data_IF_978075783540
#
_entry.id   IF_978075783540
#
_cell.length_a   1.000
_cell.length_b   1.000
_cell.length_c   1.000
_cell.angle_alpha   90.00
_cell.angle_beta   90.00
_cell.angle_gamma   90.00
#
_symmetry.space_group_name_H-M   'P 1'
#
loop_
_entity.id
_entity.type
_entity.pdbx_description
1 polymer ?
#
# COMPACT_ATOMS: atom_id res chain seq x y z
N UNK A 1 -15.05 -11.31 -27.99
CA UNK A 1 -14.55 -9.77 -27.40
C UNK A 1 -13.98 -10.37 -26.03
N UNK A 2 -12.97 -9.31 -25.65
CA UNK A 2 -11.85 -9.64 -24.62
C UNK A 2 -12.24 -8.63 -23.63
N UNK A 3 -13.31 -9.53 -22.25
CA UNK A 3 -13.01 -8.55 -21.43
C UNK A 3 -12.49 -7.69 -20.76
N UNK A 4 -12.43 -6.15 -20.78
CA UNK A 4 -11.28 -5.43 -20.62
C UNK A 4 -11.49 -5.20 -19.43
N UNK A 5 -10.48 -5.15 -18.58
CA UNK A 5 -10.70 -5.01 -16.93
C UNK A 5 -11.58 -3.42 -16.84
N UNK A 6 -12.54 -3.32 -16.17
CA UNK A 6 -13.61 -2.09 -16.09
C UNK A 6 -12.72 -1.26 -14.57
N UNK A 7 -13.92 -0.02 -14.60
CA UNK A 7 -13.01 0.62 -13.47
C UNK A 7 -13.83 -0.01 -12.36
N UNK A 8 -15.05 -0.66 -12.61
CA UNK A 8 -15.81 -1.12 -11.56
C UNK A 8 -15.55 -2.71 -11.18
N UNK A 9 -14.78 -3.19 -11.71
CA UNK A 9 -13.97 -4.40 -11.45
C UNK A 9 -13.36 -4.36 -10.71
N UNK A 10 -12.47 -3.21 -10.65
CA UNK A 10 -11.30 -2.55 -10.12
C UNK A 10 -11.90 -2.50 -8.59
N UNK A 11 -13.09 -1.62 -8.56
CA UNK A 11 -13.92 -0.85 -7.02
C UNK A 11 -14.07 -2.19 -6.33
N UNK A 12 -14.69 -3.45 -7.12
CA UNK A 12 -15.19 -4.46 -6.30
C UNK A 12 -14.22 -5.27 -5.93
N UNK A 13 -12.82 -5.66 -6.59
CA UNK A 13 -11.62 -6.41 -6.51
C UNK A 13 -10.70 -5.19 -4.72
N UNK A 14 -11.10 -3.89 -4.82
CA UNK A 14 -10.58 -3.01 -3.60
C UNK A 14 -11.69 -3.46 -2.32
N UNK A 15 -13.31 -3.43 -2.88
CA UNK A 15 -14.16 -3.60 -1.72
C UNK A 15 -13.26 -5.49 -1.53
N UNK A 16 -13.41 -6.46 -1.82
CA UNK A 16 -12.84 -7.71 -1.50
C UNK A 16 -11.71 -7.36 -0.64
N UNK A 17 -10.89 -6.91 -1.10
CA UNK A 17 -9.73 -6.49 -0.55
C UNK A 17 -9.34 -5.63 1.53
N UNK A 18 -10.28 -5.05 0.95
CA UNK A 18 -10.86 -4.32 2.65
C UNK A 18 -11.41 -5.70 3.49
N UNK A 19 -12.47 -6.17 2.44
CA UNK A 19 -13.09 -7.41 3.53
C UNK A 19 -12.06 -8.08 4.19
N UNK A 20 -11.20 -8.76 3.44
CA UNK A 20 -9.96 -9.74 3.38
C UNK A 20 -8.86 -8.36 4.96
N UNK A 21 -8.51 -7.54 4.59
CA UNK A 21 -7.59 -6.77 5.53
C UNK A 21 -8.67 -7.03 6.74
N UNK A 22 -9.64 -6.61 6.80
CA UNK A 22 -10.61 -6.80 8.29
C UNK A 22 -10.43 -7.73 8.66
N UNK A 23 -10.90 -9.11 7.93
CA UNK A 23 -11.17 -10.16 8.39
C UNK A 23 -9.35 -10.40 8.67
N UNK A 24 -8.18 -10.58 8.04
CA UNK A 24 -7.03 -10.99 8.62
C UNK A 24 -6.48 -10.08 10.56
N UNK A 25 -7.16 -8.48 10.01
CA UNK A 25 -6.40 -8.09 11.41
C UNK A 25 -7.51 -8.46 12.53
N UNK A 26 -8.67 -8.80 12.49
CA UNK A 26 -9.54 -9.35 13.75
C UNK A 26 -9.71 -10.52 14.08
N UNK A 27 -8.88 -11.38 13.02
CA UNK A 27 -8.95 -12.89 13.23
C UNK A 27 -7.62 -13.87 13.04
N UNK A 28 -6.74 -13.07 12.57
CA UNK A 28 -5.22 -14.13 12.39
C UNK A 28 -4.54 -14.61 13.58
N UNK A 29 -4.59 -14.43 14.68
CA UNK A 29 -4.33 -14.37 15.68
C UNK A 29 -5.58 -14.70 16.60
N UNK A 30 -5.04 -15.52 18.10
CA UNK A 30 -6.05 -16.05 18.83
C UNK A 30 -5.94 -14.83 19.89
N UNK A 31 -4.77 -14.18 20.28
CA UNK A 31 -5.05 -13.08 20.72
C UNK A 31 -5.38 -11.69 20.80
N UNK A 32 -5.82 -11.72 19.55
CA UNK A 32 -6.60 -10.45 18.66
C UNK A 32 -7.96 -10.63 19.13
N UNK A 33 -8.44 -11.92 19.73
CA UNK A 33 -9.84 -11.84 20.16
C UNK A 33 -10.22 -12.54 21.51
N UNK A 34 -9.15 -12.36 22.18
CA UNK A 34 -8.96 -13.76 23.18
C UNK A 34 -9.95 -12.94 24.52
N UNK A 35 -10.42 -12.05 24.40
CA UNK A 35 -10.84 -10.63 25.23
C UNK A 35 -12.26 -11.22 24.89
N UNK A 36 -12.55 -11.91 24.03
CA UNK A 36 -13.92 -11.56 23.42
C UNK A 36 -14.71 -13.28 23.15
N UNK A 37 -16.25 -13.78 23.79
CA UNK A 37 -17.06 -14.79 23.74
C UNK A 37 -17.04 -14.61 22.34
N UNK A 38 -16.69 -15.73 21.08
CA UNK A 38 -16.84 -15.57 20.16
C UNK A 38 -16.93 -17.16 19.49
N UNK A 39 -18.47 -16.84 19.00
CA UNK A 39 -18.72 -18.34 18.22
C UNK A 39 -18.21 -18.34 16.52
N UNK A 40 -17.91 -19.39 16.94
CA UNK A 40 -16.95 -20.08 15.67
C UNK A 40 -17.91 -20.79 14.37
N UNK A 41 -19.27 -21.21 14.83
CA UNK A 41 -20.18 -22.28 14.23
C UNK A 41 -21.01 -21.38 13.18
N UNK A 42 -20.40 -22.25 11.75
CA UNK A 42 -20.70 -23.87 11.74
C UNK A 42 -19.07 -24.30 11.30
N UNK A 43 -18.27 -23.31 11.76
CA UNK A 43 -16.47 -23.70 11.45
C UNK A 43 -15.83 -24.10 12.61
N UNK A 44 -14.90 -24.72 12.69
CA UNK A 44 -13.98 -24.56 13.73
C UNK A 44 -12.86 -23.16 13.70
N UNK A 45 -12.62 -23.04 15.04
CA UNK A 45 -11.63 -21.57 15.02
C UNK A 45 -10.77 -21.92 14.39
N UNK A 46 -9.46 -22.69 13.99
CA UNK A 46 -8.61 -23.19 13.76
C UNK A 46 -8.62 -22.90 12.28
N UNK A 47 -9.72 -23.27 11.40
CA UNK A 47 -10.20 -22.80 10.25
C UNK A 47 -10.31 -21.35 10.14
N UNK A 48 -11.10 -20.87 10.72
CA UNK A 48 -11.19 -19.35 10.60
C UNK A 48 -10.65 -18.69 10.70
N UNK A 49 -8.93 -18.95 11.85
CA UNK A 49 -7.64 -18.71 12.14
C UNK A 49 -7.08 -18.71 10.28
N UNK A 50 -6.94 -20.26 9.97
CA UNK A 50 -6.01 -20.18 8.94
C UNK A 50 -6.67 -19.35 7.54
N UNK A 51 -7.53 -19.41 7.76
CA UNK A 51 -8.56 -18.78 6.37
C UNK A 51 -7.75 -17.29 6.78
N UNK A 52 -8.16 -16.55 8.00
CA UNK A 52 -7.20 -15.39 8.57
C UNK A 52 -6.21 -14.82 7.78
N UNK A 53 -5.49 -16.02 7.91
CA UNK A 53 -3.72 -15.82 7.91
C UNK A 53 -3.82 -15.79 6.24
N UNK A 54 -4.36 -16.35 5.41
CA UNK A 54 -4.36 -16.25 3.94
C UNK A 54 -5.14 -15.03 3.74
N UNK A 55 -5.89 -14.27 4.00
CA UNK A 55 -6.20 -12.69 4.05
C UNK A 55 -5.26 -11.80 3.99
N UNK A 56 -4.02 -12.24 4.46
CA UNK A 56 -3.17 -11.38 4.73
C UNK A 56 -2.58 -10.69 3.25
N UNK A 57 -2.64 -11.43 2.20
CA UNK A 57 -2.61 -11.50 0.50
C UNK A 57 -3.31 -9.66 0.47
N UNK A 58 -4.23 -8.92 0.95
CA UNK A 58 -5.17 -8.24 0.64
C UNK A 58 -3.83 -7.00 0.61
N UNK A 59 -3.45 -6.58 0.90
CA UNK A 59 -2.54 -5.20 0.66
C UNK A 59 -1.30 -5.66 -0.98
N UNK A 60 -1.50 -6.93 -0.89
CA UNK A 60 -0.39 -7.58 -2.07
C UNK A 60 -1.60 -6.93 -3.56
N UNK A 61 -3.32 -7.43 -3.07
CA UNK A 61 -4.25 -6.56 -4.00
C UNK A 61 -3.97 -5.73 -4.20
N UNK A 62 -4.17 -4.52 -3.22
CA UNK A 62 -4.04 -3.41 -3.31
C UNK A 62 -3.24 -2.52 -4.00
N UNK A 63 -1.70 -3.38 -3.76
CA UNK A 63 -0.29 -2.74 -4.54
C UNK A 63 -0.67 -3.36 -6.15
N UNK A 64 -1.38 -4.28 -6.70
CA UNK A 64 -1.42 -5.23 -8.11
C UNK A 64 -2.73 -4.06 -8.83
N UNK A 65 -3.86 -3.79 -7.98
CA UNK A 65 -4.65 -2.82 -8.61
C UNK A 65 -4.05 -1.53 -8.75
N UNK A 66 -3.46 -1.06 -7.56
CA UNK A 66 -2.70 0.56 -7.94
C UNK A 66 -1.28 0.29 -9.01
N UNK A 67 -1.14 -0.40 -9.17
CA UNK A 67 -0.04 -0.84 -10.65
C UNK A 67 -0.58 -0.23 -12.01
N UNK A 68 -1.49 -1.30 -11.12
CA UNK A 68 -2.64 -1.20 -13.27
C UNK A 68 -3.42 -0.23 -13.12
N UNK A 69 -4.28 0.49 -12.21
CA UNK A 69 -4.69 2.02 -12.45
C UNK A 69 -3.62 3.29 -12.87
N UNK A 70 -2.66 3.17 -12.36
CA UNK A 70 -1.72 4.27 -12.06
C UNK A 70 -1.11 4.14 -13.65
N UNK A 71 -0.99 3.01 -14.35
CA UNK A 71 -0.57 3.17 -15.62
C UNK A 71 -1.44 3.60 -16.63
N UNK A 72 -2.52 2.80 -16.30
CA UNK A 72 -3.90 3.57 -17.46
C UNK A 72 -4.27 4.73 -17.12
N UNK A 73 -4.03 5.62 -15.83
CA UNK A 73 -3.64 6.27 -15.56
C UNK A 73 -2.99 7.56 -16.18
N UNK A 74 -1.70 6.97 -16.31
CA UNK A 74 -0.36 7.66 -16.73
C UNK A 74 -0.46 7.84 -18.21
N UNK A 75 -1.15 6.96 -19.02
CA UNK A 75 -1.37 6.81 -20.52
C UNK A 75 -2.32 7.51 -20.55
N UNK A 76 -3.21 7.66 -19.81
CA UNK A 76 -4.42 8.38 -20.53
C UNK A 76 -3.90 10.02 -20.24
N UNK A 77 -2.39 10.65 -19.72
CA UNK A 77 -2.34 11.56 -19.27
C UNK A 77 -1.84 12.82 -21.00
N UNK A 78 -2.16 14.06 -20.64
CA UNK A 78 -2.00 15.14 -21.51
C UNK A 78 -0.83 16.24 -21.15
N UNK A 79 -0.46 15.80 -19.77
CA UNK A 79 0.56 16.48 -18.80
C UNK A 79 1.78 15.74 -18.83
N UNK A 80 3.26 16.70 -18.53
CA UNK A 80 4.43 16.48 -18.14
C UNK A 80 4.29 14.97 -16.84
N UNK A 81 5.28 14.54 -16.83
CA UNK A 81 5.52 13.83 -15.83
C UNK A 81 5.36 13.65 -14.23
N UNK A 82 5.54 15.32 -13.68
CA UNK A 82 6.26 15.68 -12.21
C UNK A 82 4.43 16.53 -12.69
N UNK A 83 3.94 17.18 -13.68
CA UNK A 83 2.58 17.05 -13.30
C UNK A 83 1.63 16.27 -13.05
N UNK A 84 1.55 15.07 -13.96
CA UNK A 84 0.48 13.82 -13.41
C UNK A 84 1.31 13.29 -12.11
N UNK A 85 2.83 13.09 -11.34
CA UNK A 85 2.78 12.40 -10.71
C UNK A 85 2.52 13.32 -9.00
N UNK A 86 2.36 15.40 -9.68
CA UNK A 86 2.14 15.97 -8.50
C UNK A 86 0.39 15.95 -8.16
N UNK A 87 -0.47 15.76 -9.30
CA UNK A 87 -2.01 15.69 -9.40
C UNK A 87 -2.21 14.47 -8.42
N UNK A 88 -1.34 13.22 -8.94
CA UNK A 88 -1.91 12.19 -8.58
C UNK A 88 -1.38 11.99 -7.10
N UNK A 89 -0.31 12.59 -6.72
CA UNK A 89 -0.03 12.46 -5.05
C UNK A 89 -1.35 13.10 -3.86
N UNK A 90 -1.90 14.74 -4.18
CA UNK A 90 -2.94 15.37 -3.99
C UNK A 90 -3.52 14.60 -4.10
N UNK A 91 -4.15 14.03 -5.19
CA UNK A 91 -5.59 13.18 -5.11
C UNK A 91 -5.68 12.02 -4.33
N UNK A 92 -4.25 11.40 -3.77
CA UNK A 92 -4.57 10.13 -2.98
C UNK A 92 -4.28 10.52 -2.03
N UNK A 93 -3.26 11.74 -1.42
CA UNK A 93 -3.92 12.44 -0.15
C UNK A 93 -4.34 13.10 0.21
N UNK A 94 -5.51 13.92 -0.46
CA UNK A 94 -6.45 14.63 -0.24
C UNK A 94 -6.99 13.83 0.80
N UNK A 95 -7.87 12.42 0.71
CA UNK A 95 -8.40 11.77 1.99
C UNK A 95 -7.79 11.75 3.18
N UNK A 96 -6.81 11.59 2.67
CA UNK A 96 -5.73 10.82 4.23
C UNK A 96 -5.51 12.60 5.08
N UNK A 97 -4.79 13.36 4.58
CA UNK A 97 -4.93 14.63 5.41
C UNK A 97 -5.95 15.05 6.34
N UNK A 98 -7.47 14.89 5.82
CA UNK A 98 -8.31 14.70 6.72
C UNK A 98 -8.64 14.01 7.85
N UNK A 99 -8.26 12.76 7.97
CA UNK A 99 -7.96 11.65 8.73
C UNK A 99 -6.95 12.08 9.39
N UNK A 100 -5.66 12.60 9.03
CA UNK A 100 -4.51 12.72 9.81
C UNK A 100 -5.09 14.09 10.26
N UNK A 101 -5.27 14.87 10.43
CA UNK A 101 -5.75 16.18 10.81
C UNK A 101 -6.74 15.53 12.13
N UNK A 102 -7.78 15.00 12.06
CA UNK A 102 -8.53 14.47 12.94
C UNK A 102 -8.23 13.95 13.94
N UNK A 103 -6.95 12.44 13.50
CA UNK A 103 -6.85 11.60 14.39
C UNK A 103 -5.62 12.40 15.03
N UNK A 104 -4.83 13.27 14.53
CA UNK A 104 -4.14 14.21 15.32
C UNK A 104 -4.37 15.34 16.70
N UNK A 105 -5.67 16.05 15.80
CA UNK A 105 -6.94 16.56 17.01
C UNK A 105 -7.23 15.94 17.80
N UNK A 106 -7.97 14.16 17.85
CA UNK A 106 -8.29 13.85 19.12
C UNK A 106 -6.99 13.11 19.82
N UNK A 107 -5.64 13.09 19.30
CA UNK A 107 -5.00 12.50 20.26
C UNK A 107 -4.19 13.67 21.11
N UNK A 108 -3.85 15.36 20.72
CA UNK A 108 -4.04 16.31 21.09
C UNK A 108 -4.81 16.32 22.46
N UNK A 109 -5.98 16.60 22.08
CA UNK A 109 -6.95 16.26 23.35
C UNK A 109 -7.13 15.02 24.26
N UNK A 110 -7.22 14.04 23.85
CA UNK A 110 -7.50 13.14 25.10
C UNK A 110 -6.68 12.24 25.66
N UNK A 111 -5.70 12.25 24.49
CA UNK A 111 -4.07 11.15 24.71
C UNK A 111 -2.67 11.74 25.10
N UNK A 112 -2.37 12.96 24.90
CA UNK A 112 -1.34 14.19 25.11
C UNK A 112 -0.33 12.70 24.08
N UNK A 113 -0.82 11.56 23.73
CA UNK A 113 -0.29 10.85 22.73
C UNK A 113 0.65 11.89 21.40
N UNK A 114 0.19 12.63 20.85
CA UNK A 114 0.78 13.36 19.47
C UNK A 114 2.07 14.13 20.23
N UNK A 115 2.18 14.74 21.43
CA UNK A 115 3.26 15.39 21.47
C UNK A 115 4.19 14.31 21.98
N UNK A 116 3.96 13.28 22.96
CA UNK A 116 4.90 12.14 23.43
C UNK A 116 5.57 11.63 21.81
N UNK A 117 4.60 11.33 20.71
CA UNK A 117 5.17 10.92 19.59
C UNK A 117 6.19 11.66 19.16
N UNK A 118 6.03 12.66 18.24
CA UNK A 118 6.76 13.59 17.50
C UNK A 118 7.83 14.62 18.66
N UNK A 119 7.08 15.10 19.94
CA UNK A 119 8.19 15.73 20.52
C UNK A 119 9.25 15.25 21.63
N UNK A 120 8.83 14.22 21.60
CA UNK A 120 10.25 13.93 22.76
C UNK A 120 11.46 13.88 22.28
N UNK A 121 11.57 14.07 20.76
CA UNK A 121 13.49 14.14 21.17
C UNK A 121 13.73 15.51 20.57
N UNK A 122 12.56 16.87 21.22
CA UNK A 122 13.33 18.34 20.70
C UNK A 122 12.18 18.40 19.69
N UNK A 123 11.98 20.20 19.65
CA UNK A 123 11.17 20.66 18.74
C UNK A 123 11.23 20.69 17.46
N UNK A 124 12.37 20.81 16.92
CA UNK A 124 12.52 20.52 15.15
C UNK A 124 12.83 19.54 14.73
N UNK A 125 13.09 18.15 15.35
CA UNK A 125 12.88 17.04 15.30
C UNK A 125 11.33 16.76 15.00
N UNK A 126 10.45 16.89 16.09
CA UNK A 126 9.60 17.23 16.46
C UNK A 126 8.38 17.53 14.96
N UNK A 127 8.94 18.97 15.00
CA UNK A 127 8.00 19.81 13.35
C UNK A 127 8.28 19.02 12.38
N UNK A 128 9.89 18.41 11.75
CA UNK A 128 9.77 17.89 10.93
C UNK A 128 9.52 16.26 10.81
N UNK A 129 8.98 15.54 11.68
CA UNK A 129 8.72 14.34 12.09
C UNK A 129 7.50 14.28 11.71
N UNK A 130 6.46 15.57 12.17
CA UNK A 130 4.96 15.80 11.69
C UNK A 130 4.42 16.17 9.95
N UNK A 131 5.63 17.14 9.93
CA UNK A 131 5.86 17.59 8.42
C UNK A 131 5.83 16.04 7.30
N UNK A 132 7.10 15.07 7.58
CA UNK A 132 6.86 13.92 7.27
C UNK A 132 5.81 12.42 7.16
N UNK A 133 5.72 12.58 8.07
CA UNK A 133 4.18 11.98 8.22
C UNK A 133 2.98 12.68 7.80
N UNK A 134 2.52 13.85 7.65
CA UNK A 134 1.54 14.46 7.13
C UNK A 134 1.91 13.99 5.05
N UNK A 135 3.18 14.20 5.03
CA UNK A 135 3.43 14.19 3.33
C UNK A 135 3.48 12.42 3.16
N UNK A 136 3.31 11.46 4.36
CA UNK A 136 3.47 10.46 3.56
C UNK A 136 4.66 9.80 3.62
N UNK A 137 5.72 10.42 4.06
CA UNK A 137 7.32 10.28 4.05
C UNK A 137 7.89 9.40 4.93
N UNK A 138 6.85 9.07 6.48
CA UNK A 138 7.76 9.10 7.69
C UNK A 138 8.23 7.28 7.66
N UNK A 139 7.83 6.77 7.15
CA UNK A 139 8.92 5.45 6.40
C UNK A 139 9.64 5.40 5.83
N UNK A 140 9.57 5.96 5.07
CA UNK A 140 10.69 6.29 4.11
C UNK A 140 12.03 6.77 4.36
N UNK A 141 12.17 7.90 5.68
CA UNK A 141 13.15 8.45 6.25
C UNK A 141 13.59 7.74 7.50
N UNK A 142 12.58 6.70 8.40
CA UNK A 142 12.68 6.89 9.59
C UNK A 142 12.10 7.27 10.61
N UNK A 143 11.51 8.32 10.24
CA UNK A 143 10.41 9.00 11.36
C UNK A 143 9.37 8.86 11.75
N UNK A 144 9.61 9.60 13.26
CA UNK A 144 8.12 8.91 13.87
C UNK A 144 6.92 9.20 13.41
N UNK A 145 5.80 8.24 13.43
CA UNK A 145 4.59 8.38 13.24
C UNK A 145 3.39 8.10 13.86
N UNK A 146 2.59 9.25 13.58
CA UNK A 146 1.22 8.72 14.72
C UNK A 146 0.51 7.40 14.97
N UNK A 147 0.53 6.59 14.21
CA UNK A 147 0.41 5.77 13.66
C UNK A 147 0.85 4.84 12.57
N UNK A 148 1.82 3.26 13.18
CA UNK A 148 2.60 2.79 12.78
C UNK A 148 1.82 1.88 11.40
N UNK A 149 0.31 1.91 11.51
CA UNK A 149 -0.39 1.34 9.54
C UNK A 149 -0.26 1.95 8.59
N UNK A 150 0.25 3.64 8.82
CA UNK A 150 0.15 4.07 7.96
C UNK A 150 1.73 4.40 6.86
N UNK A 151 2.24 3.40 7.35
CA UNK A 151 3.61 3.16 6.48
C UNK A 151 3.27 2.68 4.94
N UNK A 152 2.20 2.71 4.64
CA UNK A 152 1.36 2.20 3.03
C UNK A 152 1.20 3.72 2.43
N UNK A 153 1.35 4.67 3.19
CA UNK A 153 0.98 6.44 2.57
C UNK A 153 2.56 6.10 1.65
N UNK A 154 3.63 6.14 1.91
CA UNK A 154 5.10 5.74 1.69
C UNK A 154 5.25 4.81 0.75
N UNK A 155 5.15 3.90 0.59
CA UNK A 155 4.75 3.03 -0.52
C UNK A 155 3.84 3.67 -1.86
N UNK A 156 2.77 4.56 -1.32
CA UNK A 156 2.12 4.62 -2.42
C UNK A 156 2.37 6.06 -2.69
N UNK A 157 3.49 7.04 -2.16
CA UNK A 157 4.54 7.98 -2.98
C UNK A 157 5.84 7.02 -3.73
N UNK A 158 6.26 6.03 -3.34
CA UNK A 158 7.20 5.46 -4.11
C UNK A 158 6.57 4.74 -5.45
N UNK A 159 5.31 4.27 -5.35
CA UNK A 159 4.46 3.98 -6.59
C UNK A 159 4.43 5.21 -7.98
N UNK A 160 3.63 6.53 -7.21
CA UNK A 160 3.46 7.17 -7.81
C UNK A 160 4.53 7.53 -8.89
N UNK A 161 5.89 7.89 -8.07
CA UNK A 161 7.00 8.22 -8.83
C UNK A 161 7.65 7.06 -9.58
N UNK A 162 7.28 5.87 -9.40
CA UNK A 162 8.17 4.65 -9.73
C UNK A 162 7.20 4.31 -11.33
N UNK A 163 6.17 4.99 -11.49
CA UNK A 163 5.18 5.05 -12.81
C UNK A 163 5.79 5.91 -13.61
N UNK A 164 6.25 6.87 -13.78
CA UNK A 164 6.71 7.52 -14.62
C UNK A 164 8.09 6.74 -15.89
N UNK A 165 9.20 6.21 -14.42
CA UNK A 165 10.65 6.07 -14.81
C UNK A 165 10.34 4.37 -15.70
N UNK A 166 9.06 3.90 -15.03
CA UNK A 166 9.05 2.01 -15.69
C UNK A 166 8.36 2.57 -16.64
N UNK A 167 6.97 3.51 -16.92
CA UNK A 167 6.30 3.26 -17.90
C UNK A 167 6.54 3.58 -19.39
N UNK A 168 7.68 4.22 -19.89
CA UNK A 168 8.53 3.76 -21.70
C UNK A 168 9.27 2.67 -21.32
N UNK A 169 10.04 1.98 -20.37
CA UNK A 169 10.71 0.55 -20.29
C UNK A 169 10.07 -0.69 -20.78
N UNK A 170 8.49 -0.46 -19.52
CA UNK A 170 7.35 -1.58 -19.28
C UNK A 170 7.08 -2.21 -20.77
N UNK A 171 7.58 -1.43 -22.10
CA UNK A 171 7.13 -2.24 -23.47
C UNK A 171 8.22 -3.20 -23.76
N UNK A 172 9.53 -2.82 -23.47
CA UNK A 172 10.74 -3.46 -24.24
C UNK A 172 11.54 -4.35 -23.32
N UNK A 173 11.43 -4.13 -22.18
CA UNK A 173 11.89 -4.85 -20.98
C UNK A 173 11.19 -5.27 -19.56
N UNK A 174 9.83 -5.91 -20.23
CA UNK A 174 8.69 -6.32 -19.36
C UNK A 174 9.49 -7.30 -18.04
N UNK A 175 10.07 -8.22 -18.74
CA UNK A 175 10.88 -9.34 -18.24
C UNK A 175 12.00 -9.41 -17.21
N UNK A 176 12.97 -8.49 -18.10
CA UNK A 176 13.64 -7.85 -17.51
C UNK A 176 13.36 -7.27 -16.04
N UNK A 177 12.26 -6.71 -15.60
CA UNK A 177 12.51 -5.32 -14.93
C UNK A 177 11.17 -6.16 -13.95
N UNK A 178 10.60 -7.31 -14.20
CA UNK A 178 9.92 -8.11 -13.12
C UNK A 178 11.03 -8.87 -12.85
N UNK A 179 12.24 -9.56 -13.27
CA UNK A 179 13.10 -10.54 -12.51
C UNK A 179 13.86 -9.60 -11.76
N UNK A 180 14.67 -7.90 -11.95
CA UNK A 180 14.79 -7.22 -11.47
C UNK A 180 14.39 -6.81 -10.28
N UNK A 181 13.29 -6.78 -9.87
CA UNK A 181 12.29 -6.14 -8.79
C UNK A 181 12.33 -7.65 -8.17
N UNK A 182 11.91 -8.66 -8.50
CA UNK A 182 11.99 -10.11 -7.95
C UNK A 182 13.46 -10.23 -7.13
N UNK A 183 14.63 -10.12 -7.53
CA UNK A 183 16.03 -10.17 -7.57
C UNK A 183 16.36 -9.04 -6.20
N UNK A 184 16.25 -7.86 -6.49
CA UNK A 184 16.04 -6.74 -5.49
C UNK A 184 15.35 -6.75 -4.55
N UNK A 185 13.78 -7.10 -4.38
CA UNK A 185 13.37 -7.87 -3.62
C UNK A 185 13.89 -9.03 -2.25
N UNK A 186 14.55 -9.72 -3.37
CA UNK A 186 15.32 -10.93 -2.27
C UNK A 186 16.63 -10.09 -1.62
N UNK A 187 17.10 -9.11 -2.32
CA UNK A 187 19.06 -8.38 -1.56
C UNK A 187 18.28 -7.59 -0.55
N UNK A 188 17.11 -6.82 -0.57
CA UNK A 188 16.59 -6.31 0.63
C UNK A 188 15.93 -7.13 1.65
N UNK A 189 15.34 -8.42 1.34
CA UNK A 189 14.38 -8.77 2.19
C UNK A 189 15.59 -10.07 2.97
N UNK A 190 16.72 -10.55 2.34
CA UNK A 190 17.25 -10.79 2.76
C UNK A 190 18.25 -10.03 3.76
N UNK A 191 18.52 -8.47 4.00
CA UNK A 191 18.65 -8.06 4.91
C UNK A 191 17.95 -7.42 6.04
N UNK A 192 16.25 -7.64 5.98
CA UNK A 192 15.42 -7.59 6.81
C UNK A 192 14.29 -9.33 6.80
N UNK A 193 14.59 -9.78 7.35
CA UNK A 193 14.18 -11.11 8.05
C UNK A 193 13.07 -11.41 7.56
N UNK A 194 13.72 -12.59 6.93
CA UNK A 194 13.67 -13.86 5.58
C UNK A 194 11.91 -14.23 5.97
N UNK A 195 11.21 -13.97 6.66
CA UNK A 195 9.44 -14.17 6.90
C UNK A 195 8.70 -13.34 6.38
N UNK A 196 9.30 -12.26 6.15
CA UNK A 196 8.51 -10.80 6.24
C UNK A 196 7.83 -10.63 4.68
N UNK A 197 7.85 -11.35 3.58
CA UNK A 197 6.84 -11.57 2.50
C UNK A 197 5.85 -10.83 2.64
N UNK A 198 5.06 -11.70 3.20
CA UNK A 198 3.74 -11.95 3.72
C UNK A 198 3.31 -11.26 5.24
N UNK A 199 3.48 -9.75 4.97
CA UNK A 199 3.24 -9.19 6.57
C UNK A 199 4.30 -7.82 6.89
N UNK A 200 5.58 -7.95 6.07
CA UNK A 200 5.95 -6.78 5.96
C UNK A 200 5.44 -5.28 6.46
N UNK A 201 6.14 -4.50 7.04
CA UNK A 201 5.63 -3.22 6.84
C UNK A 201 6.43 -2.25 5.73
N UNK A 202 7.18 -3.00 5.09
CA UNK A 202 8.62 -2.56 4.21
C UNK A 202 7.58 -2.30 2.74
N UNK A 203 7.67 -0.93 2.42
CA UNK A 203 7.08 0.08 1.50
C UNK A 203 8.03 -0.93 0.12
N UNK A 204 8.82 -1.58 -0.10
CA UNK A 204 9.62 -2.47 -0.75
C UNK A 204 9.00 -3.94 -0.44
N UNK A 205 8.28 -4.25 -0.44
CA UNK A 205 8.06 -5.70 -0.09
C UNK A 205 6.63 -5.80 -1.73
N UNK A 206 6.32 -4.99 -1.72
CA UNK A 206 5.17 -5.01 -2.62
C UNK A 206 5.81 -4.49 -3.83
N UNK A 207 6.45 -4.05 -3.62
CA UNK A 207 7.18 -3.60 -5.66
C UNK A 207 6.69 -4.40 -6.68
N UNK A 208 7.30 -5.80 -6.19
CA UNK A 208 7.06 -7.11 -7.62
C UNK A 208 5.24 -6.85 -7.94
N UNK A 209 4.73 -6.93 -7.04
CA UNK A 209 3.44 -7.02 -7.16
C UNK A 209 2.21 -5.65 -7.86
N UNK A 210 3.25 -4.52 -7.62
CA UNK A 210 3.06 -3.55 -7.96
C UNK A 210 2.81 -3.15 -9.86
N UNK A 211 4.39 -3.68 -10.03
CA UNK A 211 5.18 -4.04 -11.42
C UNK A 211 4.50 -4.97 -11.85
N UNK A 212 3.59 -5.95 -11.77
CA UNK A 212 2.96 -7.20 -12.21
C UNK A 212 2.11 -6.79 -12.43
N UNK A 213 0.96 -6.13 -11.89
CA UNK A 213 -0.21 -5.25 -12.27
C UNK A 213 -0.13 -4.18 -13.12
N UNK A 214 1.04 -3.29 -13.33
CA UNK A 214 1.81 -2.54 -14.12
C UNK A 214 1.86 -3.28 -15.53
N UNK A 215 2.10 -4.22 -15.65
CA UNK A 215 2.62 -4.63 -17.01
C UNK A 215 1.19 -5.55 -17.42
N UNK A 216 0.37 -6.25 -16.56
CA UNK A 216 -1.31 -6.43 -16.97
C UNK A 216 -1.82 -5.73 -17.73
N UNK A 217 -1.81 -3.78 -17.15
CA UNK A 217 -1.96 -2.50 -17.39
C UNK A 217 -1.93 -2.67 -19.12
N UNK A 218 -0.21 -2.81 -19.23
CA UNK A 218 0.15 -3.05 -20.48
C UNK A 218 -0.24 -3.63 -22.03
N UNK A 219 -0.04 -4.97 -20.98
CA UNK A 219 -0.36 -6.32 -22.46
C UNK A 219 -1.78 -6.33 -22.41
N UNK A 220 -2.85 -6.45 -21.34
CA UNK A 220 -4.16 -6.54 -21.64
C UNK A 220 -4.81 -5.29 -22.74
N UNK A 221 -4.45 -4.65 -22.62
CA UNK A 221 -4.72 -2.79 -23.55
C UNK A 221 -4.11 -3.18 -24.72
N UNK A 222 -2.29 -3.41 -25.15
CA UNK A 222 -2.28 -3.42 -25.93
C UNK A 222 -2.29 -4.60 -26.86
N UNK A 223 -3.28 -6.04 -26.48
CA UNK A 223 -3.23 -7.21 -27.32
C UNK A 223 -4.66 -6.99 -28.02
N UNK A 224 -5.82 -5.65 -28.14
CA UNK A 224 -6.73 -4.73 -28.74
C UNK A 224 -6.24 -4.56 -29.84
N UNK A 225 -5.32 -4.26 -30.18
CA UNK A 225 -4.92 -3.81 -31.64
C UNK A 225 -4.18 -4.72 -32.96
N UNK A 226 -4.89 -5.84 -32.97
CA UNK A 226 -4.84 -6.10 -34.35
C UNK A 226 -6.08 -6.49 -35.01
#
# INVERSE_FOLDING_TARGET
MINTFKKDDAQALKGIAIIMMIFHHCFSSTELYEKYTISFFPFKENIIVNIAVICKICVALFAFISGYGLIISYEKKKATASRWALSRYIKTFSGFWIIYILLAFVNIIFRSRFLKVYFGHGIWIGIASVFLDFAGFAKLFGTDTLLVTWWYMSAAVVYILLVPLLYKELKDKTWIILIFSMFFLRVILSHTDAGSFTGSNSIYAFIPVFISGSIFATTLFFSGGY
#
